data_IF_711025802866
#
_entry.id   IF_711025802866
#
_cell.length_a   1.000
_cell.length_b   1.000
_cell.length_c   1.000
_cell.angle_alpha   90.00
_cell.angle_beta   90.00
_cell.angle_gamma   90.00
#
_symmetry.space_group_name_H-M   'P 1'
#
loop_
_entity.id
_entity.type
_entity.pdbx_description
1 polymer ?
#
# COMPACT_ATOMS: atom_id res chain seq x y z
N UNK A 1 -0.71 -40.41 11.59
CA UNK A 1 -1.89 -39.81 10.83
C UNK A 1 -2.27 -38.16 10.68
N UNK A 2 -1.95 -37.70 12.07
CA UNK A 2 -2.78 -36.04 12.39
C UNK A 2 -1.15 -35.31 11.68
N UNK A 3 -0.13 -35.67 11.93
CA UNK A 3 1.21 -35.12 11.17
C UNK A 3 0.84 -34.85 10.24
N UNK A 4 0.68 -35.45 8.97
CA UNK A 4 0.34 -35.73 7.50
C UNK A 4 -0.73 -34.84 7.43
N UNK A 5 -2.04 -34.79 8.13
CA UNK A 5 -2.99 -33.42 7.89
C UNK A 5 -2.64 -32.26 8.23
N UNK A 6 -1.85 -31.99 8.94
CA UNK A 6 -1.07 -30.60 9.33
C UNK A 6 -0.69 -30.08 8.34
N UNK A 7 0.46 -31.19 7.75
CA UNK A 7 1.82 -30.73 6.47
C UNK A 7 0.53 -30.44 5.16
N UNK A 8 -0.29 -30.77 5.13
CA UNK A 8 -1.45 -30.66 4.23
C UNK A 8 -2.15 -29.28 3.97
N UNK A 9 -2.48 -29.10 5.15
CA UNK A 9 -3.20 -27.65 5.89
C UNK A 9 -2.29 -26.72 4.99
N UNK A 10 -0.75 -26.84 5.76
CA UNK A 10 0.31 -25.58 5.08
C UNK A 10 0.33 -25.67 3.68
N UNK A 11 0.75 -26.70 3.07
CA UNK A 11 0.66 -26.90 2.18
C UNK A 11 -0.20 -25.92 0.89
N UNK A 12 -1.57 -26.03 1.08
CA UNK A 12 -2.90 -25.15 1.24
C UNK A 12 -2.88 -23.63 0.86
N UNK A 13 -2.05 -23.13 2.01
CA UNK A 13 -1.94 -21.76 2.54
C UNK A 13 -0.75 -21.14 1.43
N UNK A 14 0.06 -22.18 0.81
CA UNK A 14 1.27 -21.83 0.01
C UNK A 14 0.82 -21.30 -1.01
N UNK A 15 -0.89 -22.15 -1.59
CA UNK A 15 -1.36 -21.95 -2.88
C UNK A 15 -2.15 -20.69 -3.07
N UNK A 16 -2.14 -20.07 -2.04
CA UNK A 16 -2.89 -18.62 -1.98
C UNK A 16 -1.85 -17.36 -2.92
N UNK A 17 -0.51 -17.75 -3.39
CA UNK A 17 0.03 -16.90 -4.27
C UNK A 17 -0.86 -17.24 -5.63
N UNK A 18 -1.93 -16.53 -5.84
CA UNK A 18 -1.98 -16.43 -7.61
C UNK A 18 -1.18 -16.10 -8.56
N UNK A 19 -0.46 -16.27 -9.58
CA UNK A 19 -0.10 -15.50 -10.25
C UNK A 19 1.10 -14.93 -10.35
N UNK A 20 2.23 -15.41 -9.28
CA UNK A 20 3.38 -14.77 -9.42
C UNK A 20 4.15 -14.92 -10.64
N UNK A 21 3.59 -13.77 -11.94
CA UNK A 21 4.20 -14.10 -13.13
C UNK A 21 5.24 -13.14 -12.97
N UNK A 22 6.23 -14.07 -13.34
CA UNK A 22 7.83 -13.55 -13.35
C UNK A 22 7.88 -12.14 -14.09
N UNK A 23 6.83 -11.61 -14.82
CA UNK A 23 7.25 -10.86 -15.62
C UNK A 23 6.75 -9.19 -15.45
N UNK A 24 7.90 -8.42 -14.89
CA UNK A 24 8.05 -7.02 -14.57
C UNK A 24 7.19 -6.75 -13.45
N UNK A 25 8.02 -6.89 -12.08
CA UNK A 25 8.40 -6.06 -11.50
C UNK A 25 7.94 -4.18 -11.52
N UNK A 26 8.51 -4.05 -13.00
CA UNK A 26 8.40 -2.74 -13.48
C UNK A 26 7.38 -2.45 -13.97
N UNK A 27 5.99 -3.14 -14.46
CA UNK A 27 5.18 -3.04 -14.79
C UNK A 27 4.24 -1.85 -13.63
N UNK A 28 4.54 -1.99 -12.16
CA UNK A 28 3.78 -1.31 -11.05
C UNK A 28 4.30 0.03 -11.05
N UNK A 29 4.47 0.95 -11.69
CA UNK A 29 4.95 2.70 -11.07
C UNK A 29 5.00 3.13 -9.64
N UNK A 30 4.01 2.72 -8.90
CA UNK A 30 3.89 2.53 -7.39
C UNK A 30 5.03 1.51 -7.27
N UNK A 31 5.60 0.76 -7.21
CA UNK A 31 6.49 0.08 -6.50
C UNK A 31 8.05 0.00 -6.69
N UNK A 32 8.57 0.19 -5.52
CA UNK A 32 9.96 0.58 -5.28
C UNK A 32 10.85 -0.12 -4.70
N UNK A 33 12.21 -0.27 -4.62
CA UNK A 33 13.29 -1.14 -4.41
C UNK A 33 13.50 -0.06 -3.20
N UNK A 34 13.63 -0.08 -2.06
CA UNK A 34 14.57 0.33 -0.73
C UNK A 34 15.69 -0.03 -0.64
N UNK A 35 16.86 0.19 -0.55
CA UNK A 35 18.10 -0.27 0.10
C UNK A 35 18.56 1.01 1.29
N UNK A 36 18.66 -0.51 2.34
CA UNK A 36 19.16 0.58 3.36
C UNK A 36 20.85 0.05 3.82
N UNK A 37 21.85 1.37 3.71
CA UNK A 37 22.83 0.27 4.22
C UNK A 37 23.00 0.60 5.93
N UNK A 38 23.72 -0.75 6.44
CA UNK A 38 23.76 -0.41 7.72
C UNK A 38 25.27 0.96 8.06
N UNK A 39 24.59 1.69 9.06
CA UNK A 39 25.73 2.56 9.82
C UNK A 39 27.00 1.77 9.97
N UNK A 40 27.16 0.69 11.18
CA UNK A 40 28.58 0.21 11.49
C UNK A 40 29.16 -0.52 10.91
N UNK A 41 28.57 -1.43 9.28
CA UNK A 41 29.16 -1.85 8.16
C UNK A 41 28.44 -1.71 7.11
N UNK A 42 29.62 -1.17 6.52
CA UNK A 42 29.01 -0.58 5.31
C UNK A 42 28.71 -1.71 3.71
N UNK A 43 29.20 -2.86 4.47
CA UNK A 43 29.33 -3.54 3.05
C UNK A 43 27.93 -4.53 3.92
N UNK A 44 27.26 -3.92 4.27
CA UNK A 44 25.59 -4.66 4.65
C UNK A 44 24.87 -3.76 4.30
N UNK A 45 24.13 -4.45 3.33
CA UNK A 45 23.15 -3.72 2.49
C UNK A 45 21.67 -4.36 2.71
N UNK A 46 20.48 -3.81 3.32
CA UNK A 46 19.66 -4.26 3.82
C UNK A 46 18.24 -3.78 2.29
N UNK A 47 18.40 -4.81 1.37
CA UNK A 47 17.04 -4.86 0.68
C UNK A 47 15.72 -5.17 0.60
N UNK A 48 14.71 -4.08 0.52
CA UNK A 48 13.63 -4.39 0.73
C UNK A 48 12.42 -3.50 -0.27
N UNK A 49 11.35 -4.04 -0.05
CA UNK A 49 9.90 -3.82 -1.55
C UNK A 49 9.42 -2.33 -0.22
N UNK A 50 9.11 -1.30 -0.70
CA UNK A 50 8.06 -0.63 -1.00
C UNK A 50 6.99 0.12 -1.81
N UNK A 51 6.19 1.21 -1.41
CA UNK A 51 5.16 1.30 -2.41
C UNK A 51 5.26 2.87 -1.88
N UNK A 52 5.50 3.38 -3.25
CA UNK A 52 4.77 4.92 -3.40
C UNK A 52 3.55 5.03 -2.85
N UNK A 53 2.70 5.70 -2.13
CA UNK A 53 1.74 6.23 -1.59
C UNK A 53 1.48 8.04 -1.94
N UNK A 54 2.14 8.67 -1.73
CA UNK A 54 2.21 9.80 -2.78
C UNK A 54 3.42 10.03 -3.80
N UNK A 55 3.79 11.13 -4.44
CA UNK A 55 4.85 11.24 -5.36
C UNK A 55 6.22 11.73 -4.61
N UNK A 56 5.99 11.81 -3.61
CA UNK A 56 6.86 12.14 -2.07
C UNK A 56 7.17 10.91 -1.24
N UNK A 57 6.60 10.49 -1.01
CA UNK A 57 6.00 9.39 -0.11
C UNK A 57 6.39 8.19 -0.51
N UNK A 58 7.28 7.05 0.60
CA UNK A 58 7.36 5.70 0.28
C UNK A 58 6.62 5.20 1.52
N UNK A 59 6.04 4.26 1.50
CA UNK A 59 5.44 3.40 2.52
C UNK A 59 6.69 1.86 2.72
N UNK A 60 7.28 1.85 3.45
CA UNK A 60 8.03 0.35 3.64
C UNK A 60 8.11 -0.23 5.36
N UNK A 61 8.12 -1.43 5.55
CA UNK A 61 8.73 -1.95 6.80
C UNK A 61 9.37 -1.21 7.41
N UNK A 62 9.41 -0.83 8.47
CA UNK A 62 10.85 -0.11 9.91
C UNK A 62 11.91 -1.12 9.76
N UNK A 63 11.70 -2.12 9.82
CA UNK A 63 12.64 -3.41 9.60
C UNK A 63 13.74 -3.46 8.54
N UNK A 64 13.25 -2.26 7.29
CA UNK A 64 13.60 -2.79 5.81
C UNK A 64 14.73 -1.26 6.23
N UNK A 65 15.34 -0.14 7.37
CA UNK A 65 15.95 0.87 7.90
C UNK A 65 16.71 0.07 8.86
N UNK A 66 18.46 0.31 8.08
CA UNK A 66 19.05 -0.04 8.84
C UNK A 66 19.49 1.10 9.88
N UNK A 67 19.74 0.83 11.20
CA UNK A 67 19.61 1.42 12.57
C UNK A 67 20.99 0.72 13.22
N UNK A 68 21.66 1.71 13.47
CA UNK A 68 22.61 0.71 15.03
C UNK A 68 22.13 0.88 16.22
N UNK A 69 22.51 0.37 17.12
CA UNK A 69 22.44 0.22 18.82
C UNK A 69 21.93 1.83 19.12
N UNK A 70 22.90 3.22 18.70
CA UNK A 70 22.23 4.17 18.91
C UNK A 70 21.36 5.06 18.28
N UNK A 71 20.81 4.24 17.34
CA UNK A 71 19.29 4.57 16.75
C UNK A 71 19.82 5.65 15.69
N UNK A 72 21.30 5.94 15.18
CA UNK A 72 21.29 6.56 13.79
C UNK A 72 21.06 5.57 12.80
N UNK A 73 20.64 6.36 11.49
CA UNK A 73 20.12 5.63 10.53
C UNK A 73 21.37 5.75 9.70
N UNK A 74 21.24 4.87 8.92
CA UNK A 74 22.29 4.41 8.30
C UNK A 74 21.53 4.78 6.20
N UNK A 75 22.82 5.14 5.10
CA UNK A 75 22.44 5.19 4.04
C UNK A 75 21.26 4.77 3.66
N UNK A 76 20.19 5.21 3.14
CA UNK A 76 18.91 4.67 2.72
C UNK A 76 18.81 5.67 1.16
N UNK A 77 18.62 4.42 0.18
CA UNK A 77 18.34 4.78 -1.48
C UNK A 77 17.12 4.18 -1.52
N UNK A 78 16.16 4.53 -2.48
CA UNK A 78 15.15 4.09 -3.52
C UNK A 78 15.34 3.74 -4.69
N UNK A 79 15.12 3.17 -5.16
CA UNK A 79 15.21 2.57 -6.72
C UNK A 79 13.50 2.12 -7.29
N UNK A 80 13.27 3.28 -8.38
CA UNK A 80 11.97 3.04 -8.78
C UNK A 80 11.73 2.87 -10.21
N UNK A 81 11.11 2.39 -10.75
CA UNK A 81 10.93 2.24 -12.07
C UNK A 81 9.96 3.03 -12.97
N UNK A 82 10.94 3.28 -14.22
CA UNK A 82 9.88 3.94 -15.33
C UNK A 82 10.34 3.51 -16.65
N UNK A 83 9.05 2.69 -17.01
CA UNK A 83 8.95 1.90 -17.99
C UNK A 83 9.92 1.01 -18.23
N UNK A 84 10.97 0.99 -18.95
CA UNK A 84 12.15 -0.16 -18.98
C UNK A 84 13.60 0.85 -18.34
N UNK A 85 13.48 1.35 -17.77
CA UNK A 85 14.31 1.80 -16.57
C UNK A 85 14.52 2.22 -15.63
N UNK A 86 15.06 2.36 -14.55
CA UNK A 86 15.38 2.24 -13.60
C UNK A 86 16.05 3.89 -12.71
N UNK A 87 15.59 4.36 -11.95
CA UNK A 87 15.80 5.79 -11.36
C UNK A 87 16.22 5.77 -10.09
N UNK A 88 17.42 5.90 -9.11
CA UNK A 88 17.25 5.96 -8.06
C UNK A 88 17.04 7.35 -7.38
N UNK A 89 17.22 7.59 -6.18
CA UNK A 89 16.91 9.00 -5.30
C UNK A 89 17.21 8.65 -3.81
N UNK A 90 17.97 9.59 -3.19
CA UNK A 90 18.28 9.44 -2.08
C UNK A 90 16.80 10.14 -1.24
N UNK A 91 16.73 9.15 -0.07
CA UNK A 91 15.71 9.47 1.01
C UNK A 91 15.80 10.74 1.95
N UNK A 92 15.33 11.31 2.09
CA UNK A 92 14.87 12.94 2.32
C UNK A 92 14.86 13.23 3.48
N UNK A 93 14.07 12.40 4.59
CA UNK A 93 13.75 12.04 5.62
C UNK A 93 13.06 10.80 5.80
N UNK A 94 13.11 9.70 7.25
CA UNK A 94 12.68 8.86 7.12
C UNK A 94 11.95 8.75 8.95
N UNK A 95 10.94 8.85 8.56
CA UNK A 95 9.95 8.57 9.89
C UNK A 95 8.82 6.90 10.16
N UNK A 96 9.85 6.09 11.38
CA UNK A 96 9.39 5.00 11.67
C UNK A 96 8.38 5.20 12.92
N UNK A 97 7.21 4.66 12.39
CA UNK A 97 5.92 4.60 13.22
C UNK A 97 6.07 3.01 13.68
N UNK A 98 6.44 2.80 14.71
CA UNK A 98 6.19 1.38 15.45
C UNK A 98 6.95 -0.47 14.08
N UNK A 99 5.55 -0.35 13.15
CA UNK A 99 6.41 -1.56 12.39
C UNK A 99 6.77 -0.76 10.99
N UNK A 100 6.17 0.26 10.61
CA UNK A 100 6.09 1.17 9.08
C UNK A 100 7.29 1.85 9.21
N UNK A 101 7.56 2.04 8.34
CA UNK A 101 8.33 3.82 8.03
C UNK A 101 8.12 4.08 6.68
N UNK A 102 7.83 5.28 6.96
CA UNK A 102 7.71 6.13 5.66
C UNK A 102 8.76 7.31 5.06
N UNK A 103 9.22 7.12 4.18
CA UNK A 103 10.48 7.58 3.60
C UNK A 103 9.63 8.69 2.90
N UNK A 104 10.69 10.07 2.96
CA UNK A 104 10.21 11.21 1.93
C UNK A 104 11.40 10.90 0.95
N UNK A 105 10.95 11.65 -0.34
CA UNK A 105 11.87 11.32 -1.61
C UNK A 105 11.98 13.08 -2.17
N UNK A 106 12.07 13.40 -3.18
CA UNK A 106 12.05 14.31 -3.71
C UNK A 106 10.71 13.75 -4.95
N UNK A 107 9.70 14.69 -4.96
CA UNK A 107 8.65 14.79 -5.70
C UNK A 107 8.91 14.21 -7.31
N UNK A 108 8.30 12.62 -7.63
CA UNK A 108 8.36 12.34 -8.78
C UNK A 108 7.23 13.01 -9.98
N UNK A 109 7.56 13.50 -10.60
CA UNK A 109 7.17 14.18 -11.50
C UNK A 109 6.62 13.77 -13.14
N UNK A 110 7.09 12.23 -12.64
CA UNK A 110 6.59 11.32 -14.00
C UNK A 110 5.39 11.04 -13.34
N UNK A 111 4.80 10.39 -15.24
CA UNK A 111 3.52 9.89 -14.90
C UNK A 111 3.26 8.48 -14.24
N UNK A 112 3.06 8.38 -13.16
CA UNK A 112 3.50 6.49 -12.74
C UNK A 112 1.88 5.62 -13.00
N UNK A 113 1.39 6.07 -13.88
CA UNK A 113 -0.16 5.16 -14.32
C UNK A 113 0.77 4.61 -15.34
N UNK A 114 0.60 2.50 -15.52
CA UNK A 114 1.17 2.22 -16.70
C UNK A 114 1.09 2.67 -17.84
N UNK A 115 1.23 2.64 -19.19
CA UNK A 115 0.69 2.92 -20.09
C UNK A 115 -0.53 2.27 -20.40
N UNK A 116 -1.25 2.34 -21.10
CA UNK A 116 -2.20 1.25 -22.09
C UNK A 116 -1.96 -0.17 -22.70
N UNK A 117 -2.08 -1.17 -23.04
CA UNK A 117 -3.55 -1.48 -21.76
C UNK A 117 -2.93 -1.85 -20.38
N UNK A 118 -3.71 -1.32 -19.53
CA UNK A 118 -3.67 -1.54 -18.34
C UNK A 118 -3.97 -2.91 -18.08
N UNK A 119 -3.28 -3.52 -17.01
CA UNK A 119 -3.62 -5.00 -16.86
C UNK A 119 -4.82 -5.28 -15.68
N UNK A 120 -6.02 -6.15 -15.96
CA UNK A 120 -7.01 -6.33 -15.99
C UNK A 120 -6.72 -6.43 -14.68
N UNK A 121 -7.26 -5.68 -13.59
CA UNK A 121 -7.15 -5.54 -12.09
C UNK A 121 -7.82 -6.63 -11.70
N UNK A 122 -6.88 -7.38 -11.06
CA UNK A 122 -7.16 -8.94 -11.09
C UNK A 122 -7.60 -9.26 -9.46
N UNK A 123 -7.12 -8.15 -8.21
CA UNK A 123 -7.03 -8.02 -7.12
C UNK A 123 -8.45 -7.43 -6.95
N UNK A 124 -9.51 -7.90 -7.33
CA UNK A 124 -10.77 -7.76 -7.03
C UNK A 124 -10.83 -8.98 -5.80
N UNK A 125 -10.61 -8.45 -4.33
CA UNK A 125 -11.09 -9.24 -3.17
C UNK A 125 -12.99 -10.05 -3.69
N UNK A 126 -12.43 -11.33 -3.27
CA UNK A 126 -13.53 -11.88 -3.37
C UNK A 126 -15.05 -11.63 -2.44
N UNK A 127 -15.43 -10.55 -3.03
CA UNK A 127 -16.97 -9.69 -3.02
C UNK A 127 -17.93 -10.64 -3.75
N UNK A 128 -18.44 -11.70 -2.55
CA UNK A 128 -19.31 -12.28 -3.06
C UNK A 128 -20.52 -10.64 -2.90
N UNK A 129 -20.51 -10.41 -4.60
CA UNK A 129 -21.97 -9.13 -4.65
C UNK A 129 -23.29 -9.71 -3.98
N UNK A 130 -23.67 -9.70 -2.90
CA UNK A 130 -25.24 -9.68 -2.65
C UNK A 130 -25.92 -8.69 -3.24
N UNK A 131 -25.78 -7.59 -4.06
CA UNK A 131 -26.52 -6.45 -4.34
C UNK A 131 -26.62 -6.70 -5.77
N UNK A 132 -27.36 -7.78 -6.17
CA UNK A 132 -28.08 -7.65 -7.66
C UNK A 132 -28.77 -6.38 -8.20
N UNK A 133 -28.88 -5.22 -7.22
CA UNK A 133 -29.13 -3.86 -7.27
C UNK A 133 -28.23 -2.87 -6.48
N UNK A 134 -28.14 -1.82 -7.14
CA UNK A 134 -27.75 -0.68 -6.02
C UNK A 134 -29.14 0.12 -6.09
N UNK A 135 -29.16 0.22 -4.31
CA UNK A 135 -30.74 1.37 -3.91
C UNK A 135 -30.32 2.30 -4.55
N UNK A 136 -30.17 3.30 -5.10
CA UNK A 136 -30.22 4.22 -5.86
C UNK A 136 -31.46 5.12 -5.18
N UNK A 137 -32.05 5.79 -4.32
CA UNK A 137 -32.74 6.43 -3.52
C UNK A 137 -32.39 8.02 -4.45
N UNK A 138 -33.07 8.40 -5.22
CA UNK A 138 -33.03 10.37 -4.91
C UNK A 138 -33.19 10.79 -3.88
N UNK A 139 -31.72 11.03 -3.78
CA UNK A 139 -32.29 12.17 -2.70
C UNK A 139 -33.01 13.42 -3.12
N UNK A 140 -33.97 13.89 -2.61
CA UNK A 140 -34.10 15.28 -2.99
C UNK A 140 -33.32 16.57 -2.61
N UNK A 141 -32.01 17.16 -3.07
CA UNK A 141 -31.72 18.08 -2.38
C UNK A 141 -32.21 19.15 -2.05
N UNK A 142 -33.65 19.92 -2.54
CA UNK A 142 -34.13 20.76 -2.08
C UNK A 142 -34.72 20.86 -0.39
N UNK A 143 -35.05 19.24 0.11
CA UNK A 143 -35.49 19.14 1.49
C UNK A 143 -34.46 19.04 2.48
N UNK A 144 -33.42 18.70 1.70
CA UNK A 144 -32.21 18.57 2.91
C UNK A 144 -32.18 20.58 3.78
N UNK A 145 -32.31 20.19 4.92
CA UNK A 145 -31.57 21.31 5.33
C UNK A 145 -30.33 21.46 5.69
N UNK A 146 -30.36 22.84 5.27
CA UNK A 146 -28.97 22.94 5.40
C UNK A 146 -27.78 23.25 6.40
N UNK A 147 -27.84 21.98 7.18
CA UNK A 147 -26.99 21.90 8.72
C UNK A 147 -25.77 21.58 8.16
N UNK A 148 -24.74 22.83 9.00
CA UNK A 148 -23.24 22.97 9.23
C UNK A 148 -23.22 21.38 10.10
N UNK A 149 -23.52 20.40 9.35
CA UNK A 149 -22.60 19.20 10.18
C UNK A 149 -21.59 18.31 9.55
N UNK A 150 -20.45 18.03 10.38
CA UNK A 150 -19.52 17.20 9.35
C UNK A 150 -19.59 15.75 9.58
N UNK A 151 -19.96 15.04 8.83
CA UNK A 151 -19.86 13.51 8.86
C UNK A 151 -18.88 13.23 9.10
N UNK A 152 -18.72 12.84 10.64
CA UNK A 152 -17.44 12.19 10.60
C UNK A 152 -17.32 10.37 10.89
N UNK A 153 -18.21 9.77 10.55
CA UNK A 153 -18.62 8.62 9.71
C UNK A 153 -19.93 7.60 9.41
N UNK A 154 -19.39 6.71 8.95
CA UNK A 154 -21.19 5.37 8.17
C UNK A 154 -21.10 4.50 9.04
N UNK A 155 -21.54 3.74 9.53
CA UNK A 155 -21.88 2.44 9.48
C UNK A 155 -22.80 1.75 9.01
N UNK A 156 -22.68 0.69 8.21
CA UNK A 156 -23.80 -0.22 7.43
C UNK A 156 -23.77 -1.07 8.80
N UNK A 157 -25.43 -1.26 8.98
CA UNK A 157 -26.02 -2.54 9.31
C UNK A 157 -27.20 -2.89 8.96
N UNK A 158 -27.14 -3.95 8.42
CA UNK A 158 -27.96 -4.98 7.33
C UNK A 158 -28.69 -3.97 6.30
N UNK A 159 -27.98 -3.54 5.44
CA UNK A 159 -28.87 -2.98 4.50
C UNK A 159 -28.72 -1.22 4.66
N UNK A 160 -29.37 -1.01 6.32
CA UNK A 160 -29.62 0.41 6.37
C UNK A 160 -27.95 0.87 6.59
N UNK A 161 -28.18 2.48 6.35
CA UNK A 161 -26.65 3.13 6.90
C UNK A 161 -27.39 4.52 7.70
N UNK A 162 -26.39 3.57 8.79
CA UNK A 162 -26.63 5.03 9.76
C UNK A 162 -25.32 5.99 9.65
N UNK A 163 -25.82 7.63 9.69
CA UNK A 163 -24.88 8.03 9.31
C UNK A 163 -24.99 9.21 11.17
N UNK A 164 -24.00 8.95 11.47
CA UNK A 164 -23.52 9.59 12.84
C UNK A 164 -23.55 11.07 12.49
N UNK A 165 -24.15 11.60 12.95
CA UNK A 165 -23.84 13.48 12.76
C UNK A 165 -23.73 13.58 14.03
N UNK A 166 -22.38 14.67 14.25
CA UNK A 166 -22.48 15.70 15.76
C UNK A 166 -22.70 17.24 15.51
N UNK A 167 -22.94 17.57 16.25
CA UNK A 167 -24.21 18.78 16.40
C UNK A 167 -22.81 19.92 16.73
N UNK A 168 -21.83 20.88 16.10
CA UNK A 168 -21.24 21.74 16.90
C UNK A 168 -22.22 23.26 16.90
#
# INVERSE_FOLDING_TARGET
MWSVLASLFVLQAVHCMKDAEETEWNRYGYLVKVLSQSPVNESQVIGCTGSLITPSLILTSSKCIATDDDGETGNTMVIYSKGTTYRKRAVSSITQIDRIAVLEIIAIKDKMCPPPPAPARLSKLSMNVTLTSIPWQPVDLEVLPEKKCRINGFKTTDGTILLSYFYS
#
